data_IF_849009801924
#
_entry.id   IF_849009801924
#
_cell.length_a   1.000
_cell.length_b   1.000
_cell.length_c   1.000
_cell.angle_alpha   90.00
_cell.angle_beta   90.00
_cell.angle_gamma   90.00
#
_symmetry.space_group_name_H-M   'P 1'
#
loop_
_entity.id
_entity.type
_entity.pdbx_description
1 polymer ?
#
# COMPACT_ATOMS: atom_id res chain seq x y z
N UNK A 1 -2.75 10.36 -32.51
CA UNK A 1 -3.31 10.98 -30.90
C UNK A 1 -3.62 9.26 -29.98
N UNK A 2 -3.11 8.74 -29.40
CA UNK A 2 -3.54 7.82 -28.63
C UNK A 2 -4.02 8.17 -27.24
N UNK A 3 -5.61 9.03 -27.20
CA UNK A 3 -6.15 9.36 -25.96
C UNK A 3 -5.75 8.55 -24.60
N UNK A 4 -4.70 8.98 -24.06
CA UNK A 4 -4.42 8.57 -22.71
C UNK A 4 -5.62 8.68 -21.69
N UNK A 5 -6.70 7.62 -21.55
CA UNK A 5 -7.92 7.38 -21.09
C UNK A 5 -7.31 7.67 -19.55
N UNK A 6 -6.94 9.17 -19.13
CA UNK A 6 -7.02 9.37 -17.82
C UNK A 6 -8.15 8.91 -17.10
N UNK A 7 -8.17 7.66 -16.34
CA UNK A 7 -8.60 6.77 -15.40
C UNK A 7 -9.35 8.20 -14.30
N UNK A 8 -10.13 8.69 -14.49
CA UNK A 8 -10.91 9.79 -13.02
C UNK A 8 -9.75 9.06 -12.07
N UNK A 9 -9.70 9.73 -11.29
CA UNK A 9 -8.94 9.71 -10.09
C UNK A 9 -9.57 9.09 -9.15
N UNK A 10 -10.29 8.02 -8.91
CA UNK A 10 -10.93 7.66 -8.30
C UNK A 10 -10.15 7.05 -6.96
N UNK A 11 -10.23 7.80 -6.15
CA UNK A 11 -9.59 8.10 -5.10
C UNK A 11 -9.29 6.54 -4.25
N UNK A 12 -8.29 6.80 -4.46
CA UNK A 12 -7.72 4.74 -4.25
C UNK A 12 -7.95 5.19 -2.73
N UNK A 13 -9.04 3.96 -2.19
CA UNK A 13 -9.40 3.88 -0.88
C UNK A 13 -8.27 3.03 -0.43
N UNK A 14 -7.71 2.52 -0.95
CA UNK A 14 -6.57 1.46 -0.51
C UNK A 14 -5.20 0.77 -2.09
N UNK A 15 -4.12 0.83 -1.21
CA UNK A 15 -3.48 -0.20 -2.10
C UNK A 15 -3.14 -1.64 -2.03
N UNK A 16 -2.44 -2.19 -2.96
CA UNK A 16 -2.22 -3.71 -2.61
C UNK A 16 -0.81 -3.27 -2.24
N UNK A 17 -0.24 -4.28 -1.90
CA UNK A 17 0.82 -4.80 -1.28
C UNK A 17 2.17 -4.70 -2.55
N UNK A 18 1.63 -4.92 -4.10
CA UNK A 18 2.54 -4.97 -4.75
C UNK A 18 2.95 -3.29 -4.90
N UNK A 19 1.47 -2.36 -5.35
CA UNK A 19 1.75 -1.09 -5.77
C UNK A 19 2.66 -0.51 -4.64
N UNK A 20 1.95 -0.96 -3.14
CA UNK A 20 2.97 -0.37 -2.19
C UNK A 20 4.81 -0.52 -2.02
N UNK A 21 5.07 -1.63 -2.91
CA UNK A 21 6.37 -2.23 -2.58
C UNK A 21 6.72 -1.32 -3.93
N UNK A 22 6.40 -1.15 -5.06
CA UNK A 22 6.41 -0.05 -6.05
C UNK A 22 6.68 1.30 -6.01
N UNK A 23 6.04 1.56 -5.14
CA UNK A 23 6.23 3.03 -4.24
C UNK A 23 6.75 3.51 -3.33
N UNK A 24 7.41 2.84 -3.23
CA UNK A 24 8.30 2.59 -1.91
C UNK A 24 9.81 2.06 -2.17
N UNK A 25 9.54 1.69 -3.33
CA UNK A 25 10.66 0.99 -4.01
C UNK A 25 11.74 -0.36 -3.01
N UNK A 26 10.28 -1.23 -2.00
CA UNK A 26 10.55 -2.47 -1.27
C UNK A 26 10.33 -3.32 -1.55
N UNK A 27 10.98 -4.48 -1.11
CA UNK A 27 10.55 -5.63 -1.51
C UNK A 27 8.76 -5.84 -1.00
N UNK A 28 8.24 -6.93 -1.95
CA UNK A 28 6.93 -7.29 -1.67
C UNK A 28 6.51 -8.15 -0.29
N UNK A 29 7.93 -8.68 -0.04
CA UNK A 29 7.61 -9.81 1.47
C UNK A 29 7.85 -8.57 2.17
N UNK A 30 8.78 -7.60 2.40
CA UNK A 30 8.91 -6.99 3.31
C UNK A 30 7.43 -6.29 3.74
N UNK A 31 7.14 -5.46 2.46
CA UNK A 31 5.52 -4.54 2.59
C UNK A 31 4.77 -5.89 3.23
N UNK A 32 4.64 -7.18 2.75
CA UNK A 32 3.80 -8.36 3.56
C UNK A 32 3.84 -7.89 5.22
N UNK A 33 5.12 -8.16 5.45
CA UNK A 33 5.77 -8.61 7.12
C UNK A 33 5.23 -7.33 7.58
N UNK A 34 5.40 -5.64 7.04
CA UNK A 34 5.09 -4.65 7.83
C UNK A 34 3.40 -4.54 7.70
N UNK A 35 2.62 -5.20 6.64
CA UNK A 35 1.02 -5.35 7.02
C UNK A 35 1.04 -6.24 8.31
N UNK A 36 1.40 -7.13 8.76
CA UNK A 36 1.39 -8.60 9.44
C UNK A 36 1.86 -7.84 10.76
N UNK A 37 3.15 -7.10 10.97
CA UNK A 37 3.79 -6.52 12.22
C UNK A 37 3.06 -5.30 12.12
N UNK A 38 1.88 -4.77 12.24
CA UNK A 38 1.43 -3.06 12.43
C UNK A 38 2.18 -1.73 11.88
N UNK A 39 3.24 -2.32 11.12
CA UNK A 39 4.29 -1.27 10.79
C UNK A 39 3.66 -0.23 9.82
N UNK A 40 2.74 -1.18 8.60
CA UNK A 40 1.64 -0.08 8.38
C UNK A 40 0.50 -0.26 9.06
N UNK A 41 0.19 1.15 9.61
CA UNK A 41 -0.84 0.75 10.59
C UNK A 41 -2.00 1.41 9.48
N UNK A 42 -3.55 0.19 9.93
CA UNK A 42 -4.19 0.57 9.15
C UNK A 42 -4.60 -0.06 8.28
N UNK A 43 -3.48 -1.32 7.49
CA UNK A 43 -3.75 -1.82 6.34
C UNK A 43 -4.69 -2.91 7.07
N UNK A 44 -5.33 -3.31 6.36
CA UNK A 44 -6.90 -4.47 6.29
C UNK A 44 -6.97 -5.49 5.51
N UNK A 45 -7.59 -6.77 5.38
CA UNK A 45 -7.95 -7.31 4.67
C UNK A 45 -9.31 -7.17 4.17
N UNK A 46 -9.94 -7.53 2.71
CA UNK A 46 -10.93 -7.52 2.78
C UNK A 46 -12.12 -8.88 2.49
N UNK A 47 -11.12 -9.77 3.46
CA UNK A 47 -11.88 -11.26 3.35
C UNK A 47 -11.25 -12.07 3.82
N UNK A 48 -10.70 -13.40 3.80
CA UNK A 48 -9.99 -14.40 4.54
C UNK A 48 -8.62 -14.48 4.49
N UNK A 49 -8.17 -15.62 5.19
CA UNK A 49 -6.46 -15.87 5.61
C UNK A 49 -5.97 -15.49 3.97
N UNK A 50 -6.51 -15.85 3.23
CA UNK A 50 -5.46 -15.96 1.31
C UNK A 50 -6.37 -14.25 0.73
N UNK A 51 -7.04 -13.50 1.57
CA UNK A 51 -7.70 -12.53 0.79
C UNK A 51 -6.13 -11.55 0.67
N UNK A 52 -5.91 -10.46 -0.17
CA UNK A 52 -5.00 -9.23 -0.35
C UNK A 52 -5.47 -8.65 0.73
N UNK A 53 -3.68 -7.97 0.94
CA UNK A 53 -3.95 -6.79 1.91
C UNK A 53 -4.41 -5.33 1.27
N UNK A 54 -4.89 -4.46 1.94
CA UNK A 54 -5.32 -3.39 1.47
C UNK A 54 -4.33 -2.25 2.39
N UNK A 55 -4.04 -1.23 2.12
CA UNK A 55 -2.88 -0.88 2.70
C UNK A 55 -3.78 0.89 2.08
N UNK A 56 -4.37 1.69 3.11
CA UNK A 56 -5.29 2.42 2.63
C UNK A 56 -3.68 3.94 2.44
N UNK A 57 -3.78 5.18 2.00
CA UNK A 57 -2.81 5.96 1.78
C UNK A 57 -2.53 6.51 2.99
N UNK A 58 -3.23 6.74 4.62
CA UNK A 58 -2.90 7.24 5.10
C UNK A 58 -1.82 6.21 6.26
N UNK A 59 -2.00 5.07 5.31
CA UNK A 59 -1.05 4.14 6.25
C UNK A 59 0.32 4.04 5.78
N UNK A 60 0.68 4.35 4.45
CA UNK A 60 1.62 4.72 3.78
C UNK A 60 1.99 6.03 4.12
N UNK A 61 1.29 7.07 4.06
CA UNK A 61 2.01 8.47 4.62
C UNK A 61 2.76 8.36 6.05
N UNK A 62 2.19 7.80 7.18
CA UNK A 62 2.36 7.54 8.78
C UNK A 62 3.71 6.27 8.66
N UNK A 63 3.84 5.59 7.82
CA UNK A 63 4.85 4.52 7.58
C UNK A 63 6.10 5.45 7.44
N UNK A 64 6.13 6.16 6.23
CA UNK A 64 7.25 7.06 5.87
C UNK A 64 7.43 8.02 6.45
N UNK A 65 6.59 8.56 7.50
CA UNK A 65 6.58 9.80 8.25
C UNK A 65 7.48 9.39 9.61
N UNK A 66 7.35 7.72 10.13
CA UNK A 66 7.78 7.25 11.29
C UNK A 66 8.81 6.72 11.07
N UNK A 67 9.90 6.51 9.65
CA UNK A 67 10.54 5.53 9.28
C UNK A 67 11.90 6.61 9.33
N UNK A 68 12.75 6.40 10.30
CA UNK A 68 14.09 7.05 10.28
C UNK A 68 14.82 6.82 9.08
N UNK A 69 15.15 8.48 8.72
CA UNK A 69 15.42 8.48 7.22
C UNK A 69 17.04 7.96 7.37
N UNK A 70 17.31 6.83 6.87
CA UNK A 70 18.71 6.17 7.02
C UNK A 70 19.29 6.05 5.53
#
# INVERSE_FOLDING_TARGET
MTTEKTAPALAIRAYTPVQVAEMLQEKLEAINRHCRTQALEGAYKTGGRTSPWQIPPAAIDRYQRTRPRQ
#
